data_IF_950901299795
#
_entry.id   IF_950901299795
#
_cell.length_a   1.000
_cell.length_b   1.000
_cell.length_c   1.000
_cell.angle_alpha   90.00
_cell.angle_beta   90.00
_cell.angle_gamma   90.00
#
_symmetry.space_group_name_H-M   'P 1'
#
loop_
_entity.id
_entity.type
_entity.pdbx_description
1 polymer ?
#
# COMPACT_ATOMS: atom_id res chain seq x y z
N UNK A 1 1.43 -21.56 15.47
CA UNK A 1 2.19 -20.60 14.55
C UNK A 1 1.41 -19.16 14.95
N UNK A 2 2.41 -17.92 15.94
CA UNK A 2 1.62 -17.15 16.24
C UNK A 2 3.30 -16.20 16.25
N UNK A 3 3.33 -14.73 15.93
CA UNK A 3 4.09 -13.57 15.81
C UNK A 3 3.37 -12.69 15.29
N UNK A 4 3.43 -11.47 15.24
CA UNK A 4 3.97 -10.42 16.52
C UNK A 4 3.52 -9.06 16.58
N UNK A 5 3.07 -9.18 18.13
CA UNK A 5 2.53 -7.42 18.13
C UNK A 5 3.67 -7.44 18.80
N UNK A 6 4.66 -6.56 18.59
CA UNK A 6 5.20 -6.27 19.69
C UNK A 6 4.77 -4.41 20.10
N UNK A 7 4.19 -4.73 21.52
CA UNK A 7 4.29 -3.54 22.06
C UNK A 7 6.13 -2.98 22.38
N UNK A 8 6.64 -1.89 21.66
CA UNK A 8 7.78 -1.45 22.37
C UNK A 8 7.86 -0.93 24.01
N UNK A 9 8.78 -1.45 24.20
CA UNK A 9 9.34 -1.29 25.48
C UNK A 9 10.32 0.27 24.68
N UNK A 10 10.07 0.92 25.60
CA UNK A 10 10.94 2.30 25.07
C UNK A 10 12.44 2.04 25.24
N UNK A 11 13.43 1.92 24.73
CA UNK A 11 15.17 1.68 24.50
C UNK A 11 15.28 3.19 24.20
N UNK A 12 15.71 3.92 25.79
CA UNK A 12 16.00 5.42 25.55
C UNK A 12 17.57 5.06 25.00
N UNK A 13 18.03 5.34 23.85
CA UNK A 13 19.43 5.31 23.53
C UNK A 13 20.15 6.91 23.85
N UNK A 14 20.79 7.01 24.68
CA UNK A 14 21.62 8.01 24.86
C UNK A 14 21.84 9.68 24.32
N UNK A 15 20.52 10.50 24.06
CA UNK A 15 20.72 11.73 23.44
C UNK A 15 21.74 12.61 24.15
N UNK A 16 22.44 13.55 23.94
CA UNK A 16 23.59 14.39 24.08
C UNK A 16 22.65 15.25 25.06
N UNK A 17 22.83 15.92 26.28
CA UNK A 17 22.74 16.07 27.28
C UNK A 17 21.75 17.05 27.26
N UNK A 18 20.34 17.71 27.78
CA UNK A 18 19.62 18.82 27.66
C UNK A 18 20.22 20.16 28.59
N UNK A 19 19.80 20.86 27.74
CA UNK A 19 20.15 22.40 28.25
C UNK A 19 18.38 22.20 29.17
N UNK A 20 18.93 22.77 30.30
CA UNK A 20 17.89 22.92 31.15
C UNK A 20 16.39 23.40 31.09
N UNK A 21 15.64 22.30 30.89
CA UNK A 21 14.23 22.35 30.36
C UNK A 21 13.35 22.84 31.79
N UNK A 22 12.32 23.61 32.27
CA UNK A 22 11.48 23.80 33.59
C UNK A 22 10.82 22.63 33.81
N UNK A 23 9.67 22.53 34.80
CA UNK A 23 8.75 21.46 34.83
C UNK A 23 8.13 21.25 33.58
N UNK A 24 8.19 20.52 33.11
CA UNK A 24 7.49 19.53 31.48
C UNK A 24 6.65 18.60 32.62
N UNK A 25 5.73 18.95 32.43
CA UNK A 25 4.34 18.10 33.01
C UNK A 25 4.48 16.95 32.19
N UNK A 26 4.80 15.76 32.76
CA UNK A 26 4.54 14.54 32.14
C UNK A 26 3.17 14.37 31.13
N UNK A 27 3.52 14.73 29.87
CA UNK A 27 2.20 14.49 28.61
C UNK A 27 2.65 13.06 28.52
N UNK A 28 1.66 12.04 29.27
CA UNK A 28 1.47 10.58 28.92
C UNK A 28 1.79 10.91 26.88
N UNK A 29 2.59 9.83 26.55
CA UNK A 29 2.98 9.91 25.41
C UNK A 29 1.95 9.09 24.56
N UNK A 30 0.94 9.95 23.91
CA UNK A 30 -0.12 9.56 22.87
C UNK A 30 -0.22 8.14 22.64
N UNK A 31 -0.83 7.23 22.83
CA UNK A 31 -0.66 5.92 22.53
C UNK A 31 -0.75 5.91 20.99
N UNK A 32 -0.17 5.27 20.16
CA UNK A 32 0.43 4.82 19.12
C UNK A 32 0.12 3.59 18.47
N UNK A 33 -0.98 2.85 17.92
CA UNK A 33 -0.65 1.60 16.93
C UNK A 33 -0.29 1.60 15.81
N UNK A 34 0.56 0.91 15.12
CA UNK A 34 1.04 0.84 13.94
C UNK A 34 1.07 -0.90 13.33
N UNK A 35 0.33 -0.65 12.28
CA UNK A 35 0.56 -1.99 11.70
C UNK A 35 1.06 -1.81 9.94
N UNK A 36 2.12 -2.48 9.65
CA UNK A 36 2.57 -2.66 8.09
C UNK A 36 1.49 -3.83 7.59
N UNK A 37 1.18 -3.41 6.19
CA UNK A 37 0.59 -4.18 5.53
C UNK A 37 1.56 -4.76 4.32
N UNK A 38 1.60 -5.99 4.66
CA UNK A 38 2.77 -6.71 4.04
C UNK A 38 2.14 -7.05 2.30
N UNK A 39 0.96 -7.25 2.04
CA UNK A 39 0.23 -7.49 0.50
C UNK A 39 -0.16 -5.89 0.08
N UNK A 40 0.06 -5.65 -0.99
CA UNK A 40 -1.18 -4.04 -1.50
C UNK A 40 -1.95 -5.14 -2.14
N UNK A 41 -3.11 -4.12 -2.26
CA UNK A 41 -4.25 -4.48 -2.29
C UNK A 41 -5.42 -3.21 -3.41
N UNK A 42 -5.86 -3.07 -4.50
CA UNK A 42 -6.46 -2.34 -5.60
C UNK A 42 -7.62 -2.73 -4.97
N UNK A 43 -8.62 -3.78 -4.12
CA UNK A 43 -9.84 -3.97 -3.98
C UNK A 43 -9.68 -4.69 -2.82
N UNK A 44 -10.88 -4.77 -2.10
CA UNK A 44 -11.03 -5.85 -0.68
C UNK A 44 -10.66 -4.86 0.60
N UNK A 45 -10.77 -5.23 1.73
CA UNK A 45 -10.60 -4.97 2.82
C UNK A 45 -9.46 -4.39 3.13
N UNK A 46 -9.10 -2.80 3.34
CA UNK A 46 -7.73 -2.71 3.78
C UNK A 46 -7.41 -2.73 5.04
N UNK A 47 -8.17 -2.48 6.09
CA UNK A 47 -8.00 -2.51 7.00
C UNK A 47 -9.61 -2.44 8.06
N UNK A 48 -9.30 -3.89 8.94
CA UNK A 48 -9.95 -3.99 10.29
C UNK A 48 -9.78 -4.17 11.35
N UNK A 49 -9.89 -3.29 12.71
CA UNK A 49 -9.77 -3.65 14.01
C UNK A 49 -10.88 -3.29 14.93
N UNK A 50 -10.79 -4.22 16.05
CA UNK A 50 -11.66 -3.35 16.98
C UNK A 50 -10.23 -2.41 18.28
N UNK A 51 -11.32 -1.73 19.14
CA UNK A 51 -10.75 -0.85 19.76
C UNK A 51 -11.76 -0.32 20.98
N UNK A 52 -11.31 0.07 22.39
CA UNK A 52 -12.60 0.79 22.83
C UNK A 52 -11.53 2.02 22.89
N UNK A 53 -13.06 2.87 22.27
CA UNK A 53 -12.94 4.19 22.87
C UNK A 53 -13.31 4.52 24.56
N UNK A 54 -12.04 5.67 24.79
CA UNK A 54 -12.11 5.46 26.49
C UNK A 54 -13.48 6.28 27.00
N UNK A 55 -13.67 6.59 28.06
CA UNK A 55 -14.84 7.66 28.84
C UNK A 55 -14.31 9.10 28.47
N UNK A 56 -15.40 9.90 28.35
CA UNK A 56 -14.85 11.15 28.30
C UNK A 56 -13.99 11.93 29.42
N UNK A 57 -14.24 11.50 30.80
CA UNK A 57 -13.51 11.67 32.07
C UNK A 57 -12.01 11.11 31.82
N UNK A 58 -11.70 10.45 30.61
CA UNK A 58 -10.10 9.65 30.63
C UNK A 58 -9.81 9.89 29.18
N UNK A 59 -10.37 11.03 28.48
CA UNK A 59 -9.63 11.56 27.43
C UNK A 59 -8.96 12.73 27.70
N UNK A 60 -7.89 12.85 26.71
CA UNK A 60 -7.30 13.86 26.61
C UNK A 60 -7.72 15.02 25.68
N UNK A 61 -8.00 14.15 24.34
CA UNK A 61 -7.99 15.55 23.18
C UNK A 61 -9.04 15.27 22.85
N UNK A 62 -9.89 14.59 23.50
CA UNK A 62 -11.50 14.32 22.53
C UNK A 62 -10.89 13.23 21.26
N UNK A 63 -10.08 13.09 20.67
CA UNK A 63 -10.35 12.46 19.35
C UNK A 63 -9.08 11.40 19.27
N UNK A 64 -9.64 10.80 18.21
CA UNK A 64 -8.37 9.73 17.35
C UNK A 64 -8.28 9.96 16.26
N UNK A 65 -7.39 9.08 15.51
CA UNK A 65 -7.08 9.16 14.27
C UNK A 65 -6.92 7.74 13.74
N UNK A 66 -6.85 7.45 12.50
CA UNK A 66 -6.52 6.39 11.68
C UNK A 66 -5.79 6.80 10.65
N UNK A 67 -4.91 6.55 10.12
CA UNK A 67 -4.07 7.03 9.39
C UNK A 67 -3.86 6.10 8.10
N UNK A 68 -4.12 5.87 6.86
CA UNK A 68 -3.59 4.87 5.70
C UNK A 68 -2.11 5.66 5.31
N UNK A 69 -1.20 5.33 5.29
CA UNK A 69 0.08 5.82 4.40
C UNK A 69 0.92 4.96 3.33
N UNK A 70 1.49 5.56 2.80
CA UNK A 70 2.02 5.35 1.97
C UNK A 70 3.33 5.95 2.16
N UNK A 71 4.79 4.94 1.93
CA UNK A 71 6.10 5.49 2.30
C UNK A 71 6.77 5.69 3.37
N UNK A 72 5.47 5.53 4.61
CA UNK A 72 6.10 6.40 6.09
C UNK A 72 6.81 5.77 6.63
N UNK A 73 8.28 5.86 6.56
CA UNK A 73 9.65 5.35 7.48
C UNK A 73 8.94 5.20 8.88
N UNK A 74 9.58 4.18 9.69
CA UNK A 74 9.59 4.30 11.01
C UNK A 74 9.85 5.42 11.94
N UNK A 75 11.32 6.00 11.25
CA UNK A 75 11.58 7.02 11.84
C UNK A 75 11.44 8.67 11.39
N UNK A 76 10.79 8.85 10.71
CA UNK A 76 10.36 9.81 9.84
C UNK A 76 8.66 10.11 9.27
N UNK A 77 8.08 10.95 10.59
CA UNK A 77 6.59 10.98 10.26
C UNK A 77 6.51 11.91 9.28
N UNK A 78 7.20 12.52 8.80
CA UNK A 78 7.16 14.18 7.45
C UNK A 78 7.30 13.58 6.49
N UNK A 79 7.58 12.90 5.84
CA UNK A 79 7.66 11.82 4.87
C UNK A 79 6.91 11.18 3.93
N UNK A 80 6.16 10.98 4.91
CA UNK A 80 5.02 9.76 4.37
C UNK A 80 3.54 10.23 3.77
N UNK A 81 2.53 9.89 2.71
CA UNK A 81 1.56 10.34 1.96
C UNK A 81 0.52 9.88 3.28
N UNK A 82 -0.50 10.54 3.64
CA UNK A 82 -1.84 9.94 4.12
C UNK A 82 -2.82 9.88 3.09
N UNK A 83 -2.76 8.56 2.64
CA UNK A 83 -3.85 8.13 1.35
C UNK A 83 -5.00 8.51 2.00
N UNK A 84 -5.00 8.32 3.29
CA UNK A 84 -6.25 8.21 3.75
C UNK A 84 -6.58 8.82 5.50
N UNK A 85 -6.52 9.72 5.99
CA UNK A 85 -7.13 10.08 7.02
C UNK A 85 -8.55 10.28 7.25
N UNK A 86 -8.79 9.87 8.50
CA UNK A 86 -10.19 9.62 9.10
C UNK A 86 -10.01 9.87 11.08
N UNK A 87 -10.26 11.16 11.32
CA UNK A 87 -10.49 11.73 12.77
C UNK A 87 -11.37 11.93 13.01
N UNK A 88 -11.84 11.24 13.96
CA UNK A 88 -12.94 11.25 15.05
C UNK A 88 -13.12 12.51 16.38
N UNK A 89 -13.55 13.32 16.42
CA UNK A 89 -13.88 14.06 17.64
C UNK A 89 -15.16 14.07 17.89
N UNK A 90 -15.08 13.88 19.58
CA UNK A 90 -16.05 13.61 20.72
C UNK A 90 -15.87 15.35 20.96
N UNK A 91 -17.08 15.44 20.98
CA UNK A 91 -18.01 16.81 22.25
C UNK A 91 -18.41 16.61 23.67
N UNK A 92 -17.58 15.62 24.55
CA UNK A 92 -18.00 14.93 25.77
C UNK A 92 -18.66 16.47 26.47
N UNK A 93 -18.28 17.32 26.67
CA UNK A 93 -18.82 18.69 27.33
C UNK A 93 -20.56 18.81 27.22
N UNK A 94 -20.90 18.58 25.86
CA UNK A 94 -22.41 19.11 25.73
C UNK A 94 -22.78 17.74 26.12
N UNK A 95 -22.63 16.46 26.23
CA UNK A 95 -23.23 15.33 26.80
C UNK A 95 -23.39 15.35 28.23
N UNK A 96 -22.56 15.96 29.36
CA UNK A 96 -22.50 16.26 30.51
C UNK A 96 -24.32 16.97 31.19
N UNK A 97 -25.38 17.15 30.47
CA UNK A 97 -26.22 17.56 30.89
C UNK A 97 -27.82 16.89 31.14
N UNK A 98 -27.08 15.20 31.24
CA UNK A 98 -28.24 14.24 31.26
C UNK A 98 -28.21 14.08 32.50
N UNK A 99 -27.84 14.78 33.44
CA UNK A 99 -28.20 14.96 34.81
C UNK A 99 -30.10 15.37 35.07
N UNK A 100 -30.55 15.77 34.61
CA UNK A 100 -31.85 16.59 34.32
C UNK A 100 -32.47 16.23 33.43
N UNK A 101 -34.09 16.01 34.04
CA UNK A 101 -35.18 15.17 32.99
C UNK A 101 -35.38 15.92 31.77
N UNK A 102 -34.67 16.45 31.33
CA UNK A 102 -35.07 16.95 29.65
C UNK A 102 -34.15 17.28 28.81
N UNK A 103 -33.82 16.45 28.06
CA UNK A 103 -32.75 16.42 27.09
C UNK A 103 -32.99 17.07 26.14
N UNK A 104 -32.39 18.19 25.62
CA UNK A 104 -32.69 18.98 24.33
C UNK A 104 -31.04 19.17 23.63
N UNK A 105 -30.91 18.40 22.40
CA UNK A 105 -29.71 18.34 21.74
C UNK A 105 -29.32 19.85 21.14
N UNK A 106 -28.41 20.53 21.44
CA UNK A 106 -28.10 21.41 20.79
C UNK A 106 -27.62 21.10 19.12
N UNK A 107 -28.14 21.77 18.26
CA UNK A 107 -27.70 21.21 16.97
C UNK A 107 -26.07 21.67 16.44
N UNK A 108 -25.38 22.33 16.99
CA UNK A 108 -24.07 22.98 17.04
C UNK A 108 -22.80 22.73 17.63
N UNK A 109 -22.05 21.98 17.39
CA UNK A 109 -21.23 21.18 18.16
C UNK A 109 -21.25 19.99 18.38
N UNK A 110 -21.68 18.84 17.59
CA UNK A 110 -21.81 17.59 17.47
C UNK A 110 -20.18 17.06 17.23
N UNK A 111 -20.31 15.78 18.10
CA UNK A 111 -18.76 14.94 17.77
C UNK A 111 -18.86 14.83 15.85
N UNK A 112 -17.57 14.95 15.63
CA UNK A 112 -17.34 14.70 13.94
C UNK A 112 -16.64 13.52 13.23
N UNK A 113 -16.49 12.91 12.42
CA UNK A 113 -15.74 12.64 11.90
C UNK A 113 -15.36 13.22 10.50
N UNK A 114 -13.86 13.78 10.78
CA UNK A 114 -13.21 14.30 9.55
C UNK A 114 -12.81 13.10 8.64
N UNK A 115 -13.08 13.08 6.89
CA UNK A 115 -12.04 12.23 6.28
C UNK A 115 -10.96 13.04 5.20
N UNK A 116 -10.41 12.58 5.33
CA UNK A 116 -8.87 13.75 4.04
C UNK A 116 -7.70 12.81 3.42
N UNK A 117 -7.40 13.27 2.74
CA UNK A 117 -6.05 13.19 2.01
C UNK A 117 -5.12 14.26 2.18
N UNK A 118 -3.77 13.78 2.79
CA UNK A 118 -2.59 14.99 2.54
C UNK A 118 -1.30 14.29 1.80
N UNK A 119 -1.19 14.88 1.16
CA UNK A 119 0.26 14.61 0.53
C UNK A 119 1.57 15.43 1.33
N UNK A 120 2.50 14.96 1.09
CA UNK A 120 3.93 15.72 0.88
C UNK A 120 3.75 16.77 -0.09
N UNK A 121 5.07 18.96 0.52
CA UNK A 121 4.44 19.37 -0.44
C UNK A 121 5.08 18.88 -2.08
N UNK A 122 4.88 17.92 -2.49
CA UNK A 122 5.14 17.50 -3.34
C UNK A 122 4.00 17.52 -4.25
N UNK A 123 2.82 17.02 -3.79
CA UNK A 123 1.83 15.99 -3.60
C UNK A 123 0.68 16.73 -3.47
N UNK A 124 0.41 18.42 -3.46
CA UNK A 124 -0.69 18.79 -3.01
C UNK A 124 -1.95 18.08 -3.20
N UNK A 125 -3.13 17.83 -2.47
CA UNK A 125 -4.38 17.24 -2.85
C UNK A 125 -4.87 18.49 -2.33
N UNK A 126 -5.91 19.86 -3.38
CA UNK A 126 -6.22 20.51 -2.88
C UNK A 126 -8.15 20.36 -2.53
N UNK A 127 -7.75 19.39 -2.03
CA UNK A 127 -9.04 18.98 -1.84
C UNK A 127 -10.20 19.40 -0.27
N UNK A 128 -11.02 20.21 -0.21
CA UNK A 128 -11.38 19.85 1.79
C UNK A 128 -11.50 18.86 1.92
N UNK A 129 -11.63 18.84 3.14
CA UNK A 129 -11.59 17.22 4.10
C UNK A 129 -13.46 17.50 4.26
N UNK A 130 -13.77 15.99 4.09
CA UNK A 130 -15.18 15.70 3.90
C UNK A 130 -15.76 15.35 5.46
N UNK A 131 -16.61 16.22 6.02
CA UNK A 131 -16.76 16.64 7.62
C UNK A 131 -18.13 15.45 7.35
N UNK A 132 -18.32 14.28 8.32
CA UNK A 132 -19.69 13.46 8.63
C UNK A 132 -19.81 13.61 10.19
N UNK A 133 -21.03 13.54 10.53
CA UNK A 133 -21.94 13.30 11.98
C UNK A 133 -20.65 12.24 12.51
N UNK A 134 -19.94 12.10 13.38
CA UNK A 134 -19.14 10.87 14.12
C UNK A 134 -20.42 9.52 14.17
N UNK A 135 -20.21 8.77 13.60
CA UNK A 135 -21.02 7.49 14.08
C UNK A 135 -20.71 6.14 15.38
N UNK A 136 -19.94 6.71 15.93
CA UNK A 136 -19.53 6.06 17.03
C UNK A 136 -20.00 6.83 18.43
N UNK A 137 -20.90 8.17 17.98
CA UNK A 137 -21.87 8.99 18.63
C UNK A 137 -21.24 9.34 20.44
N UNK A 138 -20.67 8.54 20.80
CA UNK A 138 -20.54 8.45 22.04
C UNK A 138 -19.18 8.16 22.96
N UNK A 139 -18.66 8.36 23.71
CA UNK A 139 -17.52 8.18 24.51
C UNK A 139 -17.74 6.88 25.53
N UNK A 140 -16.73 5.86 26.00
CA UNK A 140 -16.88 4.70 26.97
C UNK A 140 -17.61 3.30 25.76
N UNK A 141 -17.12 2.89 25.06
CA UNK A 141 -17.53 2.26 24.22
C UNK A 141 -16.36 1.51 23.38
N UNK A 142 -17.01 -0.03 22.86
CA UNK A 142 -16.00 -0.58 22.14
C UNK A 142 -16.15 -0.55 20.74
N UNK A 143 -15.54 -0.75 19.73
CA UNK A 143 -15.54 -0.56 18.34
C UNK A 143 -14.88 -1.21 17.15
N UNK A 144 -15.98 -1.50 16.37
CA UNK A 144 -15.36 -2.19 15.25
C UNK A 144 -15.39 -1.30 14.00
N UNK A 145 -14.39 -1.23 13.58
CA UNK A 145 -14.11 -0.70 12.43
C UNK A 145 -13.62 -1.37 10.79
N UNK A 146 -14.15 -1.05 9.75
CA UNK A 146 -13.80 -1.76 8.87
C UNK A 146 -13.69 -0.54 7.54
N UNK A 147 -12.56 -0.97 6.98
CA UNK A 147 -12.36 0.03 5.43
C UNK A 147 -12.24 -0.94 4.60
N UNK A 148 -12.97 -1.02 3.37
CA UNK A 148 -12.97 -1.81 2.55
C UNK A 148 -12.54 -0.83 0.99
N UNK A 149 -12.09 -1.28 0.19
CA UNK A 149 -11.72 -0.51 -0.77
C UNK A 149 -12.33 -1.29 -2.07
N UNK A 150 -13.28 -0.60 -2.60
CA UNK A 150 -13.91 -1.07 -4.20
C UNK A 150 -13.14 -0.09 -5.27
N UNK A 151 -13.65 -0.19 -6.35
CA UNK A 151 -13.22 0.25 -7.78
C UNK A 151 -12.80 1.83 -7.60
N UNK A 152 -13.87 2.48 -7.15
CA UNK A 152 -13.81 3.44 -7.42
C UNK A 152 -14.03 4.60 -5.75
N UNK A 153 -13.77 3.56 -4.72
CA UNK A 153 -14.14 4.57 -3.27
C UNK A 153 -13.60 3.33 -2.00
N UNK A 154 -13.29 4.04 -1.45
CA UNK A 154 -13.35 3.17 0.21
C UNK A 154 -15.23 3.11 0.90
N UNK A 155 -15.53 2.11 1.44
CA UNK A 155 -16.41 1.65 2.21
C UNK A 155 -16.02 1.66 3.11
N UNK A 156 -16.30 2.68 4.43
CA UNK A 156 -16.34 2.76 6.26
C UNK A 156 -16.99 2.22 6.43
N UNK A 157 -17.59 1.11 7.22
CA UNK A 157 -18.31 0.75 8.10
C UNK A 157 -17.83 1.10 9.57
N UNK A 158 -18.51 1.43 10.81
CA UNK A 158 -18.21 1.92 12.07
C UNK A 158 -19.64 0.86 12.68
N UNK A 159 -18.77 -0.16 13.88
CA UNK A 159 -19.93 -1.28 14.05
C UNK A 159 -21.00 -1.66 13.03
N UNK A 160 -20.37 -2.08 11.87
CA UNK A 160 -21.68 -2.63 10.75
C UNK A 160 -22.84 -1.40 10.35
N UNK A 161 -22.49 -0.63 10.90
CA UNK A 161 -23.47 0.73 10.32
C UNK A 161 -23.41 0.76 8.69
N UNK A 162 -24.27 1.43 8.50
CA UNK A 162 -24.41 2.11 6.65
C UNK A 162 -22.60 2.69 6.23
N UNK A 163 -22.47 2.31 5.22
CA UNK A 163 -21.32 3.00 4.67
C UNK A 163 -21.22 4.09 4.40
N UNK A 164 -19.73 4.86 4.64
CA UNK A 164 -19.62 6.47 4.52
C UNK A 164 -18.37 5.98 3.05
N UNK A 165 -18.95 6.44 1.99
CA UNK A 165 -18.33 6.23 0.96
C UNK A 165 -17.76 7.63 0.49
N UNK A 166 -16.11 7.18 0.18
CA UNK A 166 -14.94 8.02 0.01
C UNK A 166 -14.30 8.13 -1.29
N UNK A 167 -14.65 9.13 -2.01
CA UNK A 167 -14.03 8.71 -3.13
C UNK A 167 -12.23 8.62 -3.13
N UNK A 168 -11.51 7.33 -4.16
CA UNK A 168 -10.01 7.05 -3.80
C UNK A 168 -9.40 8.75 -4.85
N UNK A 169 -8.87 9.15 -3.63
CA UNK A 169 -7.76 10.52 -3.83
C UNK A 169 -6.13 9.79 -4.37
N UNK A 170 -5.75 8.60 -3.95
CA UNK A 170 -4.99 7.76 -3.95
C UNK A 170 -5.34 6.36 -4.11
N UNK A 171 -4.76 5.49 -5.04
CA UNK A 171 -4.60 4.47 -5.40
C UNK A 171 -4.90 3.39 -4.01
N UNK A 172 -5.91 2.49 -3.82
CA UNK A 172 -5.80 2.14 -2.21
C UNK A 172 -4.49 1.16 -2.11
N UNK A 173 -3.60 0.50 -3.41
CA UNK A 173 -2.86 -0.43 -3.40
C UNK A 173 -1.73 0.19 -3.08
N UNK A 174 -1.59 1.51 -2.38
CA UNK A 174 -0.42 2.30 -2.30
C UNK A 174 -0.33 2.15 -0.52
N UNK A 175 -1.33 1.75 -0.15
CA UNK A 175 -1.30 1.73 1.63
C UNK A 175 -0.60 0.74 2.01
N UNK A 176 0.78 1.18 2.45
CA UNK A 176 1.76 0.06 3.46
C UNK A 176 1.61 0.25 4.82
N UNK A 177 0.82 1.15 5.42
CA UNK A 177 1.35 0.99 6.48
C UNK A 177 -0.51 1.82 7.20
N UNK A 178 -0.75 1.32 8.48
CA UNK A 178 -1.81 1.94 9.43
C UNK A 178 -1.16 2.46 10.53
N UNK A 179 -1.82 3.70 10.93
CA UNK A 179 -1.02 4.38 12.05
C UNK A 179 -2.81 4.57 12.90
N UNK A 180 -2.78 4.20 13.83
CA UNK A 180 -3.85 4.97 14.94
C UNK A 180 -3.10 5.33 16.36
N UNK A 181 -3.71 6.48 16.26
CA UNK A 181 -3.29 7.34 17.51
C UNK A 181 -4.39 8.16 18.37
N UNK A 182 -4.25 8.64 19.42
CA UNK A 182 -4.99 9.90 20.21
C UNK A 182 -5.41 8.88 21.69
N UNK A 183 -6.75 9.20 21.94
CA UNK A 183 -8.03 9.22 22.57
C UNK A 183 -8.75 7.47 22.22
N UNK A 184 -7.58 6.44 22.21
CA UNK A 184 -8.13 5.33 21.60
C UNK A 184 -7.19 3.99 22.23
N UNK A 185 -7.62 3.10 22.55
CA UNK A 185 -7.30 1.82 23.62
C UNK A 185 -7.54 0.79 23.18
N UNK A 186 -6.68 -0.48 23.68
CA UNK A 186 -6.98 -1.82 23.14
C UNK A 186 -7.08 -2.51 21.67
N UNK A 187 -6.34 -1.44 21.07
CA UNK A 187 -6.45 -1.92 19.43
C UNK A 187 -5.83 -2.76 19.52
N UNK A 188 -7.03 -4.17 18.51
CA UNK A 188 -6.71 -5.54 18.23
C UNK A 188 -6.89 -5.52 16.53
N UNK A 189 -5.46 -5.47 15.38
CA UNK A 189 -5.79 -6.04 14.44
C UNK A 189 -6.69 -7.06 13.96
N UNK A 190 -6.62 -7.33 12.58
CA UNK A 190 -7.65 -8.65 12.43
C UNK A 190 -6.78 -9.94 12.69
N UNK A 191 -5.70 -10.06 12.90
CA UNK A 191 -5.37 -11.27 13.02
C UNK A 191 -5.78 -11.96 14.71
N UNK A 192 -6.00 -10.36 15.53
CA UNK A 192 -6.31 -10.78 17.26
C UNK A 192 -7.69 -10.20 17.15
N UNK A 193 -9.04 -10.44 16.33
CA UNK A 193 -10.08 -9.91 16.30
C UNK A 193 -10.87 -11.05 15.87
N UNK A 194 -11.71 -11.35 16.35
CA UNK A 194 -12.66 -12.69 16.14
C UNK A 194 -13.53 -12.23 14.89
N UNK A 195 -13.75 -11.01 15.37
CA UNK A 195 -15.10 -10.35 14.22
C UNK A 195 -14.51 -10.08 13.06
N UNK A 196 -13.12 -9.40 12.79
CA UNK A 196 -12.38 -8.80 11.90
C UNK A 196 -12.27 -9.94 10.99
N UNK A 197 -11.76 -11.22 11.67
CA UNK A 197 -11.72 -12.56 11.03
C UNK A 197 -13.10 -13.23 10.30
N UNK A 198 -14.17 -13.40 10.96
CA UNK A 198 -15.77 -13.49 10.25
C UNK A 198 -15.77 -12.34 9.39
N UNK A 199 -15.56 -11.23 9.13
CA UNK A 199 -15.85 -10.89 8.16
C UNK A 199 -14.98 -10.72 6.89
N UNK A 200 -13.52 -11.29 7.21
CA UNK A 200 -12.33 -11.28 6.26
C UNK A 200 -12.86 -12.63 5.63
N UNK A 201 -13.05 -13.34 6.23
CA UNK A 201 -13.43 -15.38 5.37
C UNK A 201 -14.72 -15.00 4.86
N UNK A 202 -15.55 -14.21 5.08
CA UNK A 202 -16.83 -13.92 4.33
C UNK A 202 -16.68 -12.88 3.13
N UNK A 203 -15.60 -12.08 2.80
CA UNK A 203 -15.13 -11.22 2.06
C UNK A 203 -14.74 -11.63 0.66
N UNK A 204 -15.16 -11.29 -0.39
CA UNK A 204 -14.15 -11.02 -1.31
C UNK A 204 -12.69 -11.39 -1.51
N UNK A 205 -11.66 -11.91 -1.29
CA UNK A 205 -10.89 -12.08 -1.42
C UNK A 205 -10.26 -11.21 -2.87
N UNK A 206 -9.49 -10.28 -2.28
CA UNK A 206 -8.38 -9.67 -3.78
C UNK A 206 -7.19 -10.81 -3.90
N UNK A 207 -7.51 -10.45 -5.64
CA UNK A 207 -6.85 -11.74 -6.50
C UNK A 207 -5.97 -10.67 -7.43
N UNK A 208 -4.94 -10.69 -7.51
CA UNK A 208 -3.68 -10.28 -8.68
C UNK A 208 -4.58 -10.94 -9.92
N UNK A 209 -4.51 -9.59 -10.79
CA UNK A 209 -4.63 -10.09 -12.36
C UNK A 209 -3.48 -11.64 -12.57
N UNK A 210 -4.72 -12.01 -13.77
CA UNK A 210 -4.07 -13.35 -13.96
C UNK A 210 -2.80 -13.81 -14.79
N UNK A 211 -2.09 -11.99 -15.31
CA UNK A 211 -0.79 -11.68 -15.84
C UNK A 211 0.10 -11.38 -15.40
N UNK A 212 -0.49 -11.13 -13.51
CA UNK A 212 0.64 -10.61 -12.88
C UNK A 212 1.34 -12.03 -12.40
N UNK A 213 1.93 -11.57 -11.87
CA UNK A 213 3.12 -12.46 -10.49
C UNK A 213 3.58 -12.00 -9.25
N UNK A 214 3.36 -11.67 -7.87
CA UNK A 214 4.03 -11.21 -6.79
C UNK A 214 4.88 -12.46 -6.83
N UNK A 215 6.66 -11.87 -6.34
CA UNK A 215 7.36 -12.58 -6.55
C UNK A 215 8.00 -12.07 -5.14
N UNK A 216 9.18 -13.15 -4.41
CA UNK A 216 9.76 -12.96 -3.13
C UNK A 216 10.72 -11.98 -3.82
N UNK A 217 11.32 -10.55 -2.93
CA UNK A 217 12.42 -10.70 -3.23
C UNK A 217 13.49 -11.30 -3.44
N UNK A 218 13.81 -11.03 -5.22
CA UNK A 218 14.38 -12.08 -5.66
C UNK A 218 16.30 -11.85 -5.32
N UNK A 219 16.55 -12.78 -5.04
CA UNK A 219 18.42 -12.98 -4.88
C UNK A 219 19.39 -12.61 -5.92
N UNK A 220 20.73 -11.84 -6.21
CA UNK A 220 21.24 -11.88 -7.27
C UNK A 220 20.86 -13.07 -7.98
N UNK A 221 20.95 -13.14 -9.45
CA UNK A 221 21.07 -14.28 -10.42
C UNK A 221 19.84 -14.98 -10.18
N UNK A 222 19.14 -14.49 -9.87
CA UNK A 222 17.78 -15.29 -9.41
C UNK A 222 16.97 -15.20 -11.31
N UNK A 223 16.55 -16.23 -11.71
CA UNK A 223 15.98 -15.84 -13.39
C UNK A 223 15.07 -15.95 -13.09
N UNK A 224 13.88 -14.63 -13.90
CA UNK A 224 12.47 -14.70 -14.16
C UNK A 224 12.16 -15.22 -15.83
N UNK A 225 11.66 -15.76 -15.80
CA UNK A 225 11.38 -16.72 -16.78
C UNK A 225 10.08 -16.42 -17.48
N UNK A 226 9.68 -15.78 -18.69
CA UNK A 226 8.35 -15.58 -19.06
C UNK A 226 8.39 -16.39 -20.56
N UNK A 227 7.00 -17.57 -20.70
CA UNK A 227 6.95 -18.20 -21.99
C UNK A 227 5.49 -17.87 -22.22
N UNK A 228 5.44 -17.62 -23.43
CA UNK A 228 4.25 -17.26 -24.19
C UNK A 228 4.13 -17.48 -25.33
N UNK A 229 2.75 -17.42 -26.07
CA UNK A 229 2.82 -17.03 -27.46
C UNK A 229 2.26 -15.51 -27.74
N UNK A 230 2.79 -14.94 -28.81
CA UNK A 230 2.68 -13.40 -29.11
C UNK A 230 1.21 -13.35 -29.36
N UNK A 231 0.47 -12.44 -28.84
CA UNK A 231 -1.23 -12.00 -28.90
C UNK A 231 -0.78 -10.79 -29.71
N UNK A 232 -0.11 -10.18 -29.38
CA UNK A 232 -0.58 -7.97 -29.97
C UNK A 232 0.85 -7.86 -29.45
N UNK A 233 1.34 -6.96 -30.22
CA UNK A 233 2.67 -5.54 -30.19
C UNK A 233 2.29 -4.61 -29.34
N UNK A 234 3.06 -4.26 -28.75
CA UNK A 234 4.39 -4.41 -28.03
C UNK A 234 3.83 -5.15 -26.31
N UNK A 235 5.11 -6.59 -26.66
CA UNK A 235 4.89 -7.12 -25.62
C UNK A 235 5.39 -6.87 -24.45
N UNK A 236 4.56 -6.38 -23.37
CA UNK A 236 5.11 -5.50 -22.12
C UNK A 236 5.39 -6.38 -20.68
N UNK A 237 6.54 -6.16 -20.32
CA UNK A 237 7.28 -6.69 -19.21
C UNK A 237 7.40 -5.30 -17.97
N UNK A 238 7.05 -5.58 -16.55
CA UNK A 238 7.17 -4.86 -16.25
C UNK A 238 7.75 -5.53 -14.27
N UNK A 239 8.18 -5.08 -14.03
CA UNK A 239 9.28 -5.25 -12.39
C UNK A 239 9.06 -4.09 -11.65
N UNK A 240 7.55 -3.90 -10.60
CA UNK A 240 7.35 -3.08 -9.93
C UNK A 240 7.59 -3.79 -8.62
N UNK A 241 8.26 -2.46 -7.41
CA UNK A 241 8.40 -2.26 -6.33
C UNK A 241 7.56 -1.27 -5.23
N UNK A 242 6.91 -2.08 -4.66
CA UNK A 242 5.90 -1.13 -3.69
C UNK A 242 4.60 -0.92 -4.52
N UNK A 243 4.25 -1.56 -5.61
CA UNK A 243 3.16 -1.34 -6.51
C UNK A 243 2.76 -2.46 -7.11
N UNK A 244 1.29 -2.66 -7.36
CA UNK A 244 0.59 -3.70 -8.15
C UNK A 244 0.13 -2.95 -9.76
N UNK A 245 0.28 -1.79 -10.29
CA UNK A 245 -0.02 -1.16 -11.41
C UNK A 245 1.05 0.06 -11.72
N UNK A 246 1.51 0.14 -13.02
CA UNK A 246 1.95 1.86 -13.28
C UNK A 246 1.13 3.31 -12.47
N UNK A 247 2.21 3.62 -12.07
CA UNK A 247 1.25 4.94 -11.46
C UNK A 247 2.62 6.29 -11.87
N UNK A 248 2.25 7.56 -12.24
CA UNK A 248 3.15 8.17 -12.45
C UNK A 248 3.47 8.66 -11.05
N UNK A 249 2.96 8.87 -10.13
CA UNK A 249 3.06 9.61 -8.65
C UNK A 249 3.18 8.37 -7.83
N UNK A 250 3.47 7.42 -7.35
CA UNK A 250 3.08 6.52 -6.68
C UNK A 250 4.23 4.88 -6.71
N UNK A 251 4.60 4.04 -5.93
CA UNK A 251 5.41 3.41 -6.44
C UNK A 251 6.72 3.40 -7.43
N UNK A 252 7.36 1.74 -7.65
CA UNK A 252 8.53 2.30 -8.28
C UNK A 252 7.95 0.92 -9.24
N UNK A 253 9.02 1.35 -10.56
CA UNK A 253 8.96 0.52 -11.75
C UNK A 253 10.39 0.19 -11.97
N UNK A 254 11.02 -0.82 -11.49
CA UNK A 254 12.46 -1.27 -11.43
C UNK A 254 13.12 -1.50 -12.49
N UNK A 255 11.93 -1.95 -13.49
CA UNK A 255 12.73 -2.49 -14.63
C UNK A 255 11.34 -2.33 -15.73
N UNK A 256 10.93 -1.79 -16.82
CA UNK A 256 10.25 -1.91 -18.12
C UNK A 256 10.82 -2.21 -18.96
N UNK A 257 10.29 -3.12 -19.53
CA UNK A 257 10.29 -3.19 -20.96
C UNK A 257 9.12 -3.75 -21.75
N UNK A 258 9.02 -3.43 -23.14
CA UNK A 258 8.46 -3.06 -23.92
C UNK A 258 9.02 -3.53 -25.86
N UNK A 259 8.71 -4.42 -25.99
CA UNK A 259 9.62 -5.31 -27.13
C UNK A 259 8.40 -5.03 -27.95
N UNK A 260 8.42 -4.57 -29.28
CA UNK A 260 7.92 -4.42 -30.50
C UNK A 260 8.21 -5.62 -31.43
N UNK A 261 7.73 -5.18 -32.45
CA UNK A 261 8.32 -6.04 -33.50
C UNK A 261 9.79 -5.33 -34.09
N UNK A 262 9.82 -4.15 -34.29
CA UNK A 262 11.45 -3.61 -34.42
C UNK A 262 12.44 -3.34 -33.53
N UNK A 263 11.78 -2.88 -32.61
CA UNK A 263 12.58 -2.53 -31.68
C UNK A 263 12.07 -2.67 -30.38
N UNK A 264 13.20 -2.67 -29.06
CA UNK A 264 13.39 -2.73 -27.73
C UNK A 264 13.58 -1.46 -27.13
N UNK A 265 12.12 -1.34 -25.99
CA UNK A 265 11.75 0.00 -25.53
C UNK A 265 12.12 -0.14 -24.18
N UNK A 266 12.63 0.56 -23.06
CA UNK A 266 13.49 -0.19 -21.68
C UNK A 266 13.33 1.00 -21.20
N UNK A 267 13.05 1.22 -19.70
CA UNK A 267 12.76 2.36 -18.17
C UNK A 267 12.78 1.78 -17.54
N UNK A 268 13.44 2.88 -16.10
CA UNK A 268 13.53 2.60 -14.80
C UNK A 268 12.80 3.90 -14.27
N UNK A 269 11.92 3.88 -13.38
CA UNK A 269 11.42 4.67 -12.52
C UNK A 269 11.15 4.75 -10.88
N UNK A 270 11.51 5.79 -10.74
CA UNK A 270 11.37 6.02 -9.03
C UNK A 270 10.42 7.16 -8.56
N UNK A 271 10.32 7.35 -6.93
CA UNK A 271 9.67 8.60 -6.99
C UNK A 271 10.85 9.95 -7.25
N UNK A 272 10.13 11.08 -8.22
CA UNK A 272 10.39 12.16 -8.90
C UNK A 272 12.03 11.46 -9.55
N UNK A 273 12.16 10.34 -10.08
CA UNK A 273 13.31 9.84 -11.17
C UNK A 273 12.74 9.10 -12.14
N UNK A 274 13.28 9.66 -13.21
CA UNK A 274 13.14 8.61 -14.55
C UNK A 274 14.87 8.13 -15.17
N UNK A 275 14.96 7.21 -15.35
CA UNK A 275 15.98 6.72 -16.13
C UNK A 275 16.17 7.28 -17.22
N UNK A 276 16.95 7.69 -18.47
CA UNK A 276 17.11 7.76 -19.29
C UNK A 276 16.32 6.84 -20.43
N UNK A 277 15.28 7.10 -21.27
CA UNK A 277 14.29 5.99 -21.95
C UNK A 277 15.82 5.67 -23.70
N UNK A 278 15.56 4.46 -23.21
CA UNK A 278 16.79 3.47 -24.14
C UNK A 278 15.98 2.68 -24.83
N UNK A 279 16.18 3.01 -25.92
CA UNK A 279 15.45 2.71 -27.75
C UNK A 279 16.62 1.55 -27.85
N UNK A 280 17.00 0.55 -28.61
CA UNK A 280 17.68 -0.74 -29.14
C UNK A 280 16.75 -1.23 -30.21
N UNK A 281 17.31 -0.82 -31.14
CA UNK A 281 16.78 -1.65 -32.67
C UNK A 281 17.05 -2.99 -32.44
N UNK A 282 16.19 -3.94 -32.73
CA UNK A 282 16.41 -5.35 -32.74
C UNK A 282 17.41 -6.05 -33.94
N UNK A 283 18.10 -6.88 -33.97
CA UNK A 283 19.25 -7.02 -35.02
C UNK A 283 18.09 -7.72 -36.09
N UNK A 284 18.18 -7.76 -37.35
CA UNK A 284 17.99 -8.03 -38.49
C UNK A 284 17.08 -8.92 -38.52
N UNK A 285 17.65 -10.27 -37.93
CA UNK A 285 17.27 -11.51 -38.00
C UNK A 285 16.42 -11.94 -36.71
N UNK A 286 16.05 -11.03 -35.70
CA UNK A 286 15.12 -11.44 -34.79
C UNK A 286 13.63 -10.51 -35.75
N UNK A 287 13.00 -11.42 -36.53
CA UNK A 287 11.37 -11.46 -36.64
C UNK A 287 10.51 -12.02 -35.94
N UNK A 288 10.14 -11.03 -35.36
CA UNK A 288 8.77 -11.82 -34.16
C UNK A 288 7.92 -11.28 -34.89
N UNK A 289 6.78 -12.58 -34.46
CA UNK A 289 5.10 -12.54 -35.45
C UNK A 289 4.24 -12.80 -34.26
N UNK A 290 2.51 -12.54 -34.62
CA UNK A 290 1.60 -12.65 -33.79
C UNK A 290 1.58 -14.30 -33.65
N UNK A 291 1.61 -15.12 -32.99
CA UNK A 291 1.22 -16.54 -32.77
C UNK A 291 2.86 -17.20 -32.53
N UNK A 292 3.63 -16.38 -32.30
CA UNK A 292 4.89 -17.13 -32.35
C UNK A 292 5.19 -17.42 -31.01
N UNK A 293 5.61 -18.35 -30.85
CA UNK A 293 6.27 -18.67 -29.29
C UNK A 293 7.08 -18.28 -28.67
N UNK A 294 7.20 -17.55 -27.64
CA UNK A 294 8.78 -16.74 -27.14
C UNK A 294 9.20 -16.80 -25.84
N UNK A 295 10.64 -17.16 -25.38
CA UNK A 295 10.85 -17.12 -24.24
C UNK A 295 11.50 -15.67 -23.58
N UNK A 296 11.21 -15.46 -22.82
CA UNK A 296 11.88 -14.21 -22.46
C UNK A 296 12.87 -14.34 -20.90
N UNK A 297 14.22 -14.45 -20.86
CA UNK A 297 14.71 -14.24 -19.56
C UNK A 297 14.74 -13.06 -18.96
N UNK A 298 15.08 -12.92 -17.47
CA UNK A 298 15.61 -11.53 -16.69
C UNK A 298 16.38 -12.26 -15.89
N UNK A 299 17.43 -11.71 -15.39
CA UNK A 299 18.49 -11.56 -14.00
C UNK A 299 19.43 -10.81 -13.84
N UNK A 300 19.43 -9.94 -13.01
CA UNK A 300 20.26 -8.94 -12.15
C UNK A 300 21.33 -8.96 -11.28
N UNK A 301 22.07 -8.38 -11.42
CA UNK A 301 23.07 -8.18 -10.06
C UNK A 301 23.07 -6.77 -9.60
N UNK A 302 22.76 -6.55 -8.44
CA UNK A 302 22.33 -5.15 -7.83
C UNK A 302 21.70 -4.53 -9.31
N UNK A 303 22.03 -3.34 -9.43
CA UNK A 303 21.41 -2.17 -10.14
C UNK A 303 20.96 -2.48 -11.62
N UNK A 304 22.09 -3.62 -11.95
CA UNK A 304 22.30 -4.32 -13.23
C UNK A 304 21.54 -5.49 -13.86
N UNK A 305 20.34 -4.99 -15.27
CA UNK A 305 19.42 -6.00 -15.27
C UNK A 305 20.08 -6.73 -16.61
N UNK A 306 20.13 -8.22 -16.70
CA UNK A 306 20.12 -8.49 -18.17
C UNK A 306 18.84 -8.92 -18.63
N UNK A 307 18.64 -9.27 -19.85
CA UNK A 307 17.66 -9.70 -20.20
C UNK A 307 17.85 -10.98 -21.54
N UNK A 308 17.16 -11.74 -21.96
CA UNK A 308 17.54 -12.57 -23.57
C UNK A 308 15.97 -12.70 -24.05
N UNK A 309 15.97 -12.52 -25.38
CA UNK A 309 14.83 -13.05 -26.34
C UNK A 309 14.98 -13.99 -27.19
N UNK A 310 14.33 -15.17 -26.72
CA UNK A 310 14.52 -16.04 -27.37
C UNK A 310 13.44 -16.95 -28.48
N UNK A 311 13.60 -16.90 -29.57
CA UNK A 311 12.97 -17.61 -30.36
C UNK A 311 13.39 -18.99 -31.05
N UNK A 312 12.29 -19.39 -32.00
CA UNK A 312 12.68 -20.93 -32.36
C UNK A 312 14.11 -20.59 -33.75
N UNK A 313 14.40 -19.68 -33.56
CA UNK A 313 15.46 -19.21 -35.02
C UNK A 313 16.75 -18.52 -34.16
N UNK A 314 16.48 -17.88 -33.14
CA UNK A 314 17.26 -16.91 -32.81
C UNK A 314 17.45 -16.19 -31.38
N UNK A 315 18.74 -15.50 -30.38
CA UNK A 315 18.23 -15.42 -29.59
C UNK A 315 19.05 -13.76 -29.13
N UNK A 316 18.15 -13.00 -28.75
CA UNK A 316 19.24 -11.56 -28.40
C UNK A 316 19.37 -11.45 -26.96
N UNK A 317 20.19 -10.81 -26.78
CA UNK A 317 20.83 -10.73 -25.26
C UNK A 317 21.17 -9.23 -25.36
N UNK A 318 20.99 -8.54 -23.89
CA UNK A 318 21.43 -7.16 -23.62
C UNK A 318 21.06 -6.93 -22.09
N UNK A 319 21.76 -6.14 -21.81
CA UNK A 319 21.97 -5.33 -20.54
C UNK A 319 21.16 -3.94 -20.26
N UNK A 320 20.78 -3.32 -19.29
CA UNK A 320 20.13 -2.33 -18.85
C UNK A 320 20.76 -1.91 -17.17
N UNK A 321 20.91 -0.65 -16.84
CA UNK A 321 21.92 -0.22 -15.47
C UNK A 321 20.17 0.53 -15.34
N UNK A 322 19.47 -0.17 -14.52
CA UNK A 322 18.31 0.85 -13.27
C UNK A 322 18.19 1.55 -12.73
N UNK A 323 17.92 2.19 -12.43
CA UNK A 323 17.54 3.05 -10.80
C UNK A 323 17.98 2.36 -9.62
N UNK A 324 17.00 1.35 -9.45
CA UNK A 324 17.43 0.50 -8.30
C UNK A 324 17.76 -1.11 -8.96
N UNK A 325 18.18 -1.98 -7.44
CA UNK A 325 18.39 -3.35 -7.65
C UNK A 325 17.33 -4.55 -8.21
N UNK A 326 17.29 -5.04 -8.86
CA UNK A 326 17.12 -5.72 -9.22
C UNK A 326 15.81 -6.67 -8.24
N UNK A 327 16.77 -7.17 -6.94
CA UNK A 327 16.50 -8.05 -5.85
C UNK A 327 15.32 -7.15 -5.26
N UNK A 328 14.89 -5.67 -5.56
CA UNK A 328 13.91 -4.55 -5.22
C UNK A 328 12.39 -5.20 -5.76
N UNK A 329 12.34 -6.20 -7.05
CA UNK A 329 11.26 -6.74 -7.71
C UNK A 329 10.05 -7.40 -6.91
N UNK A 330 8.83 -6.81 -6.90
CA UNK A 330 7.90 -7.24 -5.85
C UNK A 330 6.91 -7.96 -6.43
N UNK A 331 6.60 -7.43 -7.93
CA UNK A 331 5.63 -8.03 -8.77
C UNK A 331 6.29 -8.08 -10.41
N UNK A 332 6.03 -9.06 -11.11
CA UNK A 332 5.84 -9.11 -12.24
C UNK A 332 4.79 -8.88 -13.06
N UNK A 333 4.41 -7.79 -14.30
CA UNK A 333 3.39 -7.81 -14.83
C UNK A 333 3.95 -8.24 -16.35
N UNK A 334 3.21 -9.16 -17.21
CA UNK A 334 3.22 -8.89 -18.38
C UNK A 334 2.09 -8.87 -19.20
N UNK A 335 2.04 -8.03 -20.61
CA UNK A 335 0.80 -8.10 -21.30
C UNK A 335 1.52 -8.01 -22.57
N UNK A 336 0.76 -8.52 -23.45
CA UNK A 336 0.86 -8.84 -25.14
C UNK A 336 1.42 -10.85 -25.48
N UNK A 337 1.13 -11.49 -24.11
CA UNK A 337 1.47 -12.27 -24.21
C UNK A 337 0.21 -13.78 -24.09
N UNK A 338 -0.41 -14.66 -24.61
CA UNK A 338 -0.82 -15.87 -24.36
C UNK A 338 -0.43 -16.94 -23.58
N UNK A 339 -1.06 -17.25 -22.87
CA UNK A 339 -0.86 -18.56 -22.12
C UNK A 339 -0.69 -20.02 -23.03
N UNK A 340 0.18 -20.69 -22.85
CA UNK A 340 0.67 -22.55 -24.05
C UNK A 340 -0.56 -22.99 -22.75
N UNK A 341 -1.08 -23.94 -23.38
CA UNK A 341 -1.82 -25.33 -22.55
C UNK A 341 -1.01 -25.64 -21.57
N UNK A 342 0.54 -25.64 -21.58
CA UNK A 342 1.36 -26.20 -21.09
C UNK A 342 1.92 -25.72 -19.77
N UNK A 343 1.84 -24.60 -19.73
CA UNK A 343 3.15 -23.86 -19.04
C UNK A 343 2.01 -22.58 -18.13
N UNK A 344 2.94 -22.19 -17.26
CA UNK A 344 2.69 -20.77 -16.42
C UNK A 344 3.20 -20.27 -17.53
N UNK A 345 2.40 -18.56 -17.78
CA UNK A 345 3.29 -17.10 -18.27
C UNK A 345 4.25 -16.46 -17.58
N UNK A 346 4.19 -16.95 -16.35
CA UNK A 346 5.59 -16.16 -15.50
C UNK A 346 6.14 -17.32 -14.51
N UNK A 347 7.08 -17.48 -14.31
CA UNK A 347 8.04 -19.12 -13.55
C UNK A 347 9.59 -17.86 -13.24
N UNK A 348 9.44 -18.63 -11.84
CA UNK A 348 10.92 -18.14 -11.22
C UNK A 348 11.44 -18.97 -11.20
N UNK A 349 12.56 -19.12 -11.84
CA UNK A 349 13.78 -20.01 -11.29
C UNK A 349 15.05 -19.53 -10.94
N UNK A 350 14.82 -20.64 -9.91
CA UNK A 350 16.27 -20.56 -9.26
C UNK A 350 17.38 -21.47 -9.99
N UNK A 351 18.52 -20.45 -10.70
CA UNK A 351 19.74 -21.52 -11.40
C UNK A 351 20.72 -20.81 -9.97
N UNK A 352 21.41 -21.77 -9.89
CA UNK A 352 22.80 -21.97 -9.75
C UNK A 352 23.62 -21.44 -10.88
N UNK A 353 23.86 -20.19 -11.25
CA UNK A 353 25.13 -19.77 -11.83
C UNK A 353 26.43 -20.49 -11.51
N UNK A 354 26.69 -21.33 -11.76
CA UNK A 354 28.10 -22.13 -11.82
C UNK A 354 28.94 -20.79 -11.81
#
# INVERSE_FOLDING_TARGET
MGKDIQLMDYDAEELPQPLLKGPFQNEQPSLKYKKKLMNLKSYGIILCFEANVPKAEDMIDNQFQINLRHDSSEHINEFGINVMQLVFNFAPEKYISLRENNVTFQKEGHSVMTIMTSGSDDYVFSESPEIHSNPIGQTGVYINVVIYALKDFYNISINGGDFIHYRHRVPPWTVNYVMISGDIKDVKFEEDSSQCQKIINNSIKFKLPPNMLEVKPLTDFEIIVITGKISNFPINVTFLYGAIERHNNFGHVVFDFALSQNEIYIESRTTGRESEKTNKSLPHQLELKEGEQILLNFYGKKETINFEVETKKDIFTNSFVSLMPYSATHYVMVEGLEKTNEDKLIDVQKTKIL
#
